data_IF_669302297274
#
_entry.id   IF_669302297274
#
_cell.length_a   1.000
_cell.length_b   1.000
_cell.length_c   1.000
_cell.angle_alpha   90.00
_cell.angle_beta   90.00
_cell.angle_gamma   90.00
#
_symmetry.space_group_name_H-M   'P 1'
#
loop_
_entity.id
_entity.type
_entity.pdbx_description
1 polymer ?
#
# COMPACT_ATOMS: atom_id res chain seq x y z
N UNK A 1 28.33 -7.03 26.30
CA UNK A 1 28.14 -5.95 25.20
C UNK A 1 27.10 -5.33 24.49
N UNK A 2 26.66 -4.07 25.14
CA UNK A 2 25.58 -3.44 24.96
C UNK A 2 25.26 -2.93 23.45
N UNK A 3 24.80 -2.99 22.93
CA UNK A 3 24.41 -2.16 21.71
C UNK A 3 23.41 -0.98 22.32
N UNK A 4 24.32 0.08 22.68
CA UNK A 4 23.22 1.35 22.55
C UNK A 4 22.33 1.23 21.66
N UNK A 5 20.96 1.37 21.48
CA UNK A 5 19.87 2.03 20.13
C UNK A 5 20.13 3.40 20.65
N UNK A 6 20.83 3.86 19.94
CA UNK A 6 20.87 5.76 19.93
C UNK A 6 19.18 5.79 19.28
N UNK A 7 18.54 6.25 20.67
CA UNK A 7 17.16 6.93 20.83
C UNK A 7 18.12 8.39 20.55
N UNK A 8 17.86 9.26 19.81
CA UNK A 8 18.34 11.12 19.87
C UNK A 8 17.45 11.56 20.55
N UNK A 9 18.09 11.35 22.25
CA UNK A 9 17.72 13.12 22.11
C UNK A 9 19.02 14.11 21.94
N UNK A 10 18.50 14.78 20.72
CA UNK A 10 19.03 16.27 20.68
C UNK A 10 19.35 17.05 21.58
N UNK A 11 20.34 17.17 21.94
CA UNK A 11 20.59 18.12 23.16
C UNK A 11 21.11 19.33 22.59
N UNK A 12 20.10 19.84 22.15
CA UNK A 12 19.70 21.28 22.13
C UNK A 12 18.97 21.84 20.78
N UNK A 13 17.80 20.91 20.66
CA UNK A 13 16.57 21.44 20.09
C UNK A 13 15.89 20.97 21.18
N UNK A 14 14.42 21.92 21.66
CA UNK A 14 13.73 21.34 23.17
C UNK A 14 12.51 20.67 22.40
N UNK A 15 12.51 19.36 22.14
CA UNK A 15 11.72 18.96 21.39
C UNK A 15 10.68 18.15 21.84
N UNK A 16 9.59 19.49 22.03
CA UNK A 16 8.17 19.06 22.50
C UNK A 16 7.22 19.37 21.43
N UNK A 17 6.48 18.79 20.64
CA UNK A 17 5.23 18.63 19.95
C UNK A 17 5.39 19.53 18.40
N UNK A 18 6.48 20.39 18.64
CA UNK A 18 6.88 21.06 17.08
C UNK A 18 7.61 20.61 15.86
N UNK A 19 8.16 19.21 16.09
CA UNK A 19 8.61 18.64 15.39
C UNK A 19 8.38 17.55 14.07
N UNK A 20 7.29 17.56 13.88
CA UNK A 20 6.61 17.39 12.24
C UNK A 20 6.55 18.60 11.69
N UNK A 21 6.84 19.72 12.13
CA UNK A 21 7.49 21.06 11.23
C UNK A 21 8.91 20.87 10.64
N UNK A 22 9.79 20.36 11.26
CA UNK A 22 10.97 20.29 10.78
C UNK A 22 11.42 19.51 9.79
N UNK A 23 11.17 18.13 9.86
CA UNK A 23 11.61 17.42 9.19
C UNK A 23 10.63 17.59 7.53
N UNK A 24 10.16 18.10 7.50
CA UNK A 24 8.21 18.71 6.42
C UNK A 24 9.30 19.71 5.61
N UNK A 25 9.90 20.67 6.88
CA UNK A 25 10.62 22.00 6.70
C UNK A 25 12.06 21.36 5.90
N UNK A 26 12.31 20.52 6.08
CA UNK A 26 13.98 20.01 5.39
C UNK A 26 13.90 19.49 4.20
N UNK A 27 12.64 18.80 3.71
CA UNK A 27 12.81 17.75 2.83
C UNK A 27 11.54 18.55 2.17
N UNK A 28 10.71 19.27 2.70
CA UNK A 28 9.39 19.66 1.82
C UNK A 28 9.26 21.08 0.98
N UNK A 29 10.81 21.76 1.20
CA UNK A 29 11.18 22.80 -0.49
C UNK A 29 11.33 22.61 -1.35
N UNK A 30 10.47 22.99 -2.41
CA UNK A 30 9.96 22.96 -3.66
C UNK A 30 12.04 22.26 -4.81
N UNK A 31 11.91 22.13 -5.77
CA UNK A 31 12.62 21.92 -6.62
C UNK A 31 14.17 22.94 -6.81
N UNK A 32 14.26 23.84 -6.02
CA UNK A 32 14.63 25.11 -6.04
C UNK A 32 15.44 25.95 -4.71
N UNK A 33 15.37 24.26 -3.56
CA UNK A 33 15.86 24.54 -1.83
C UNK A 33 17.47 24.03 -1.94
N UNK A 34 18.34 24.52 -1.99
CA UNK A 34 19.92 23.83 -1.83
C UNK A 34 20.24 23.19 -0.41
N UNK A 35 19.19 22.02 -0.40
CA UNK A 35 20.01 20.80 0.76
C UNK A 35 20.70 19.66 0.15
N UNK A 36 21.85 20.10 -0.79
CA UNK A 36 22.65 18.49 -1.05
C UNK A 36 22.37 17.30 -0.71
N UNK A 37 22.76 16.42 -1.44
CA UNK A 37 22.40 15.00 -0.81
C UNK A 37 23.36 14.68 0.52
N UNK A 38 24.44 15.43 0.66
CA UNK A 38 25.63 15.25 1.61
C UNK A 38 25.39 15.88 2.76
N UNK A 39 24.68 17.20 2.93
CA UNK A 39 24.17 17.37 4.01
C UNK A 39 23.10 17.04 4.43
N UNK A 40 22.15 16.07 4.32
CA UNK A 40 20.98 15.57 4.44
C UNK A 40 21.38 13.97 4.96
N UNK A 41 22.54 13.34 4.06
CA UNK A 41 23.26 12.21 4.91
C UNK A 41 24.06 12.50 5.58
N UNK A 42 24.84 13.99 6.10
CA UNK A 42 25.62 13.91 7.81
C UNK A 42 24.51 14.06 8.59
N UNK A 43 23.28 14.70 7.99
CA UNK A 43 21.80 14.69 9.22
C UNK A 43 21.43 13.69 9.63
N UNK A 44 21.23 12.56 8.88
CA UNK A 44 20.24 11.88 8.76
C UNK A 44 20.10 10.29 9.02
N UNK A 45 22.13 10.04 7.95
CA UNK A 45 22.44 8.70 8.29
C UNK A 45 22.16 7.58 9.14
N UNK A 46 22.14 8.41 10.83
CA UNK A 46 22.36 7.74 11.28
C UNK A 46 20.69 7.83 12.59
N UNK A 47 19.65 8.36 11.88
CA UNK A 47 18.32 8.59 12.36
C UNK A 47 17.79 7.26 11.87
N UNK A 48 17.24 5.96 13.32
CA UNK A 48 17.06 4.76 13.22
C UNK A 48 15.69 4.93 12.60
N UNK A 49 14.53 5.97 13.92
CA UNK A 49 13.59 6.00 13.96
C UNK A 49 13.01 7.27 14.00
N UNK A 50 11.64 7.11 12.92
CA UNK A 50 10.80 8.38 13.46
C UNK A 50 9.80 8.85 14.22
N UNK A 51 9.14 9.72 14.90
CA UNK A 51 7.66 9.55 15.61
C UNK A 51 7.42 10.57 14.38
N UNK A 52 5.73 10.45 14.13
CA UNK A 52 4.98 10.84 12.68
C UNK A 52 4.95 10.63 11.85
N UNK A 53 5.18 11.11 10.58
CA UNK A 53 4.90 11.27 8.92
C UNK A 53 6.43 11.35 8.81
N UNK A 54 6.57 10.97 7.44
CA UNK A 54 7.91 10.96 6.68
C UNK A 54 7.37 11.57 5.11
N UNK A 55 7.24 12.60 4.80
CA UNK A 55 6.99 13.24 3.66
C UNK A 55 8.90 13.56 2.62
N UNK A 56 8.37 12.68 1.69
CA UNK A 56 9.33 13.23 0.41
C UNK A 56 8.90 13.55 -0.78
N UNK A 57 8.70 14.56 -1.36
CA UNK A 57 7.75 15.43 -2.40
C UNK A 57 8.32 16.38 -3.13
N UNK A 58 8.60 16.13 -4.22
CA UNK A 58 8.72 17.21 -5.28
C UNK A 58 10.37 17.66 -5.28
N UNK A 59 10.75 16.29 -5.03
CA UNK A 59 12.51 16.03 -4.61
C UNK A 59 13.22 15.85 -6.05
N UNK A 60 14.68 16.44 -6.17
CA UNK A 60 15.32 16.35 -7.53
C UNK A 60 16.33 15.08 -7.16
N UNK A 61 16.23 14.06 -6.36
CA UNK A 61 16.37 13.23 -5.53
C UNK A 61 16.81 12.07 -6.29
N UNK A 62 17.75 11.06 -6.43
CA UNK A 62 18.36 9.99 -7.28
C UNK A 62 18.17 9.00 -6.54
N UNK A 63 18.28 8.92 -4.89
CA UNK A 63 18.09 7.96 -4.40
C UNK A 63 18.17 8.57 -2.71
N UNK A 64 17.57 8.35 -1.50
CA UNK A 64 16.86 8.17 -0.64
C UNK A 64 18.19 7.24 0.83
N UNK A 65 19.53 7.29 -0.15
CA UNK A 65 20.76 6.50 1.22
C UNK A 65 21.06 7.78 2.03
N UNK A 66 20.43 8.80 2.09
CA UNK A 66 20.59 9.74 3.31
C UNK A 66 19.53 9.58 4.63
N UNK A 67 18.82 8.22 4.32
CA UNK A 67 17.93 7.47 5.41
C UNK A 67 18.28 6.32 5.72
N UNK A 68 19.36 5.76 5.27
CA UNK A 68 19.82 4.20 5.20
C UNK A 68 19.68 3.82 6.59
N UNK A 69 20.14 4.27 7.62
CA UNK A 69 19.45 3.29 8.78
C UNK A 69 17.95 3.87 9.17
N UNK A 70 17.58 4.36 8.89
CA UNK A 70 15.66 4.12 9.06
C UNK A 70 15.16 3.30 9.22
N UNK A 71 14.37 2.35 9.93
CA UNK A 71 13.97 1.33 9.49
C UNK A 71 12.36 1.64 10.49
N UNK A 72 12.38 2.33 11.08
CA UNK A 72 10.80 2.48 11.31
C UNK A 72 10.37 3.97 11.69
N UNK A 73 8.73 4.32 11.36
CA UNK A 73 7.91 5.36 11.69
C UNK A 73 6.90 4.78 12.68
N UNK A 74 7.09 5.39 13.72
CA UNK A 74 6.39 5.51 14.74
C UNK A 74 5.19 6.62 15.00
N UNK A 75 3.65 5.63 14.01
CA UNK A 75 2.55 6.66 13.52
C UNK A 75 1.85 7.50 15.40
N UNK A 76 1.96 8.59 15.03
CA UNK A 76 1.34 9.41 16.73
C UNK A 76 0.09 9.31 16.62
N UNK A 77 -0.90 9.05 15.10
CA UNK A 77 -2.44 9.25 15.22
C UNK A 77 -2.99 8.46 15.69
N UNK A 78 -3.98 8.68 16.80
CA UNK A 78 -5.09 7.89 17.22
C UNK A 78 -5.71 7.27 16.11
N UNK A 79 -6.65 7.76 15.46
CA UNK A 79 -6.99 7.55 14.51
C UNK A 79 -6.20 7.46 12.82
N UNK A 80 -6.74 5.23 12.35
CA UNK A 80 -5.60 5.20 12.03
C UNK A 80 -5.62 5.64 10.63
N UNK A 81 -6.18 6.70 10.30
CA UNK A 81 -6.71 7.64 9.00
C UNK A 81 -4.89 8.21 8.69
N UNK A 82 -4.16 8.02 7.38
CA UNK A 82 -3.48 8.38 6.75
C UNK A 82 -1.83 7.58 6.65
N UNK A 83 -1.23 7.95 6.15
CA UNK A 83 0.61 7.39 5.33
C UNK A 83 0.70 7.73 6.61
N UNK A 84 2.43 7.13 6.98
CA UNK A 84 3.45 7.11 8.06
C UNK A 84 4.38 7.52 7.16
N UNK A 85 4.52 6.96 5.86
CA UNK A 85 5.75 7.36 4.69
C UNK A 85 4.71 7.83 3.49
N UNK A 86 5.05 9.04 2.88
CA UNK A 86 4.48 9.62 2.09
C UNK A 86 6.04 9.70 1.13
N UNK A 87 6.22 9.01 -0.65
CA UNK A 87 6.97 9.61 -1.50
C UNK A 87 6.27 10.12 -2.85
N UNK A 88 6.23 10.96 -3.39
CA UNK A 88 4.99 11.40 -4.04
C UNK A 88 5.86 12.37 -4.85
N UNK A 89 6.09 12.28 -6.71
CA UNK A 89 6.39 13.46 -7.43
C UNK A 89 7.21 13.74 -7.68
N UNK A 90 8.59 12.48 -7.20
CA UNK A 90 9.79 12.75 -7.14
C UNK A 90 10.41 12.11 -8.82
N UNK A 91 10.60 12.56 -9.65
CA UNK A 91 10.69 12.87 -11.29
C UNK A 91 12.00 11.89 -11.44
N UNK A 92 12.65 11.94 -10.48
CA UNK A 92 14.35 11.62 -10.89
C UNK A 92 14.69 10.41 -9.95
N UNK A 93 13.96 9.84 -8.74
CA UNK A 93 13.98 8.98 -7.63
C UNK A 93 13.83 7.88 -8.81
N UNK A 94 14.63 6.86 -8.07
CA UNK A 94 14.99 5.24 -8.69
C UNK A 94 15.05 4.42 -7.70
N UNK A 95 15.89 4.76 -6.26
CA UNK A 95 15.39 3.68 -5.14
C UNK A 95 15.08 4.38 -3.65
N UNK A 96 14.77 3.38 -3.08
CA UNK A 96 14.52 3.60 -1.42
C UNK A 96 15.95 3.06 -0.74
N UNK A 97 16.73 3.82 -0.78
CA UNK A 97 17.30 3.80 0.62
C UNK A 97 18.34 1.86 0.10
N UNK A 98 18.90 1.55 -1.19
CA UNK A 98 18.83 0.18 -1.38
C UNK A 98 17.91 -0.41 -1.78
N UNK A 99 16.25 0.57 -1.60
CA UNK A 99 15.27 -0.34 -2.58
C UNK A 99 14.40 -0.91 -1.18
N UNK A 100 14.64 -0.24 -0.09
CA UNK A 100 14.03 -0.19 1.49
C UNK A 100 14.29 -0.32 2.63
N UNK A 101 13.09 0.67 3.06
CA UNK A 101 13.39 2.24 3.54
C UNK A 101 12.81 1.70 4.91
N UNK A 102 11.69 0.90 5.41
CA UNK A 102 11.69 0.36 6.78
C UNK A 102 10.90 -0.96 6.65
N UNK A 103 11.91 -1.87 7.55
CA UNK A 103 11.36 -3.21 7.74
C UNK A 103 10.56 -3.41 9.11
N UNK A 104 9.62 -2.53 9.47
CA UNK A 104 8.90 -2.63 10.37
C UNK A 104 6.96 -1.87 9.29
N UNK A 105 5.72 -2.24 10.00
CA UNK A 105 4.68 -2.40 9.60
C UNK A 105 4.43 -0.98 9.43
N UNK A 106 4.13 -0.07 8.11
CA UNK A 106 3.86 1.53 8.11
C UNK A 106 2.76 1.64 6.80
N UNK A 107 1.43 2.63 7.25
CA UNK A 107 1.04 3.05 5.92
C UNK A 107 1.86 3.58 5.19
N UNK A 108 2.00 3.23 3.75
CA UNK A 108 2.56 3.99 2.86
C UNK A 108 1.95 4.89 1.67
N UNK A 109 2.28 5.73 0.75
CA UNK A 109 1.85 6.34 -0.09
C UNK A 109 2.80 6.71 -1.11
N UNK A 110 3.30 5.47 -2.25
CA UNK A 110 4.13 5.87 -2.78
C UNK A 110 3.66 6.31 -4.57
N UNK A 111 3.44 7.34 -4.72
CA UNK A 111 2.83 7.70 -6.13
C UNK A 111 3.41 8.32 -7.03
N UNK A 112 3.59 8.31 -8.11
CA UNK A 112 3.72 9.52 -9.41
C UNK A 112 5.59 9.59 -9.85
N UNK A 113 6.77 8.69 -8.91
CA UNK A 113 7.81 8.37 -9.16
C UNK A 113 8.50 7.72 -10.56
N UNK A 114 8.07 7.81 -11.35
CA UNK A 114 8.75 7.52 -12.77
C UNK A 114 9.68 6.81 -12.77
N UNK A 115 10.77 7.19 -12.15
CA UNK A 115 11.94 5.73 -12.28
C UNK A 115 12.33 5.05 -11.08
N UNK A 116 11.07 5.21 -9.67
CA UNK A 116 11.75 4.59 -8.77
C UNK A 116 10.76 3.10 -9.24
N UNK A 117 11.61 1.95 -8.64
CA UNK A 117 12.12 0.95 -8.30
C UNK A 117 11.76 0.62 -6.32
N UNK A 118 10.34 0.33 -5.91
CA UNK A 118 9.54 0.25 -4.64
C UNK A 118 10.06 -0.80 -4.01
N UNK A 119 11.17 -1.50 -4.54
CA UNK A 119 11.62 -3.32 -4.16
C UNK A 119 9.80 -3.88 -3.76
N UNK A 120 8.94 -4.21 -5.03
CA UNK A 120 8.01 -5.31 -4.47
C UNK A 120 7.78 -6.34 -3.67
N UNK A 121 8.95 -7.06 -3.45
CA UNK A 121 8.76 -8.25 -2.67
C UNK A 121 9.66 -7.53 -1.00
N UNK A 122 9.36 -6.11 -1.15
CA UNK A 122 9.96 -5.60 0.19
C UNK A 122 8.73 -5.18 0.96
N UNK A 123 8.07 -4.20 -0.01
CA UNK A 123 6.50 -4.04 0.21
C UNK A 123 5.53 -4.85 0.52
N UNK A 124 5.50 -5.94 -0.25
CA UNK A 124 4.51 -7.20 0.25
C UNK A 124 4.97 -7.85 1.74
N UNK A 125 6.09 -8.02 2.01
CA UNK A 125 6.65 -8.54 3.27
C UNK A 125 6.29 -7.47 4.69
N UNK A 126 6.62 -6.30 4.60
CA UNK A 126 6.69 -5.71 5.48
C UNK A 126 5.64 -4.49 5.60
N UNK A 127 5.52 -3.67 4.64
CA UNK A 127 4.28 -2.43 4.36
C UNK A 127 2.86 -2.82 4.70
N UNK A 128 2.03 -2.28 5.05
CA UNK A 128 0.44 -2.83 6.00
C UNK A 128 0.10 -2.35 4.63
N UNK A 129 -1.34 -3.38 5.09
CA UNK A 129 -2.33 -3.63 3.57
C UNK A 129 -2.69 -1.87 3.48
N UNK A 130 -2.51 -0.89 4.44
CA UNK A 130 -2.87 0.23 4.06
C UNK A 130 -2.14 1.08 3.19
N UNK A 131 -2.02 1.13 2.04
CA UNK A 131 -0.97 1.68 0.92
C UNK A 131 -1.91 1.76 0.05
N UNK A 132 -0.33 2.82 -0.77
CA UNK A 132 -1.36 3.14 -2.31
C UNK A 132 0.24 3.52 -2.89
N UNK A 133 0.08 2.68 -4.24
CA UNK A 133 1.54 2.30 -4.75
C UNK A 133 1.05 2.26 -6.25
N UNK A 134 1.19 3.63 -7.19
CA UNK A 134 0.56 3.69 -8.38
C UNK A 134 1.63 4.76 -9.07
N UNK A 135 1.65 4.67 -10.63
CA UNK A 135 2.38 5.90 -11.79
C UNK A 135 4.06 5.92 -10.83
N UNK A 136 4.50 4.40 -10.77
CA UNK A 136 6.22 4.33 -10.41
C UNK A 136 6.08 3.49 -11.49
N UNK A 137 8.16 3.09 -11.54
CA UNK A 137 8.84 2.44 -12.96
C UNK A 137 7.98 0.47 -12.51
N UNK A 138 7.58 0.64 -11.27
CA UNK A 138 6.69 -0.72 -10.31
C UNK A 138 5.99 -0.26 -9.57
N UNK A 139 4.36 -1.25 -9.60
CA UNK A 139 3.58 -0.39 -8.30
C UNK A 139 3.08 -1.75 -7.64
N UNK A 140 4.12 -2.93 -7.56
CA UNK A 140 3.88 -3.78 -6.86
C UNK A 140 2.15 -4.38 -6.13
N UNK A 141 1.50 -4.19 -7.50
CA UNK A 141 0.01 -4.79 -7.72
C UNK A 141 -1.31 -4.11 -7.90
N UNK A 142 -1.74 -4.39 -8.28
CA UNK A 142 -3.38 -3.85 -8.43
C UNK A 142 -3.96 -3.18 -7.22
N UNK A 143 -4.24 -1.87 -7.09
CA UNK A 143 -5.37 -1.48 -6.24
C UNK A 143 -6.92 -1.11 -6.58
N UNK A 144 -7.72 -2.16 -5.81
CA UNK A 144 -9.47 -1.87 -6.04
C UNK A 144 -9.59 -1.19 -5.05
N UNK A 145 -9.82 -0.08 -5.15
CA UNK A 145 -10.81 1.17 -4.31
C UNK A 145 -12.35 0.83 -4.64
N UNK A 146 -12.73 0.40 -5.63
CA UNK A 146 -14.02 0.08 -6.12
C UNK A 146 -14.77 -0.97 -6.45
N UNK A 147 -16.02 -1.57 -6.65
CA UNK A 147 -16.25 -2.39 -7.43
C UNK A 147 -16.42 -2.57 -8.46
N UNK A 148 -15.51 -3.49 -9.24
CA UNK A 148 -15.43 -3.90 -10.76
C UNK A 148 -16.47 -3.63 -11.46
N UNK A 149 -16.14 -2.63 -12.79
CA UNK A 149 -17.25 -2.79 -13.64
C UNK A 149 -16.82 -2.56 -15.24
N UNK A 150 -17.40 -3.00 -16.26
CA UNK A 150 -16.98 -2.62 -17.92
C UNK A 150 -16.23 -1.02 -17.82
N UNK A 151 -16.65 -0.02 -16.52
CA UNK A 151 -17.01 1.27 -16.77
C UNK A 151 -15.29 1.44 -16.61
N UNK A 152 -14.43 1.31 -14.96
CA UNK A 152 -13.57 1.32 -14.69
C UNK A 152 -12.66 0.47 -14.50
N UNK A 153 -12.52 -0.63 -14.92
CA UNK A 153 -11.61 -2.29 -15.38
C UNK A 153 -10.13 -1.39 -16.15
N UNK A 154 -10.78 -0.41 -17.05
CA UNK A 154 -9.47 -0.29 -18.03
C UNK A 154 -8.77 0.94 -17.05
N UNK A 155 -9.15 1.33 -15.70
CA UNK A 155 -8.14 2.23 -14.83
C UNK A 155 -7.35 0.91 -14.04
N UNK A 156 -7.82 -0.68 -13.81
CA UNK A 156 -6.55 -1.44 -13.19
C UNK A 156 -5.71 -1.52 -14.48
N UNK A 157 -4.39 -1.49 -13.58
CA UNK A 157 -3.26 -1.90 -14.47
C UNK A 157 -3.33 -3.69 -15.07
N UNK A 158 -2.19 -3.78 -15.88
CA UNK A 158 -2.43 -5.33 -16.47
C UNK A 158 -1.27 -6.21 -15.95
N UNK A 159 -1.90 -7.51 -15.63
CA UNK A 159 -0.44 -8.16 -15.49
C UNK A 159 -0.04 -7.76 -13.73
N UNK A 160 -1.35 -7.84 -13.00
CA UNK A 160 -0.84 -7.78 -11.18
C UNK A 160 -0.33 -8.83 -11.03
N UNK A 161 0.63 -8.55 -9.87
CA UNK A 161 1.33 -9.80 -9.38
C UNK A 161 0.71 -9.98 -8.22
N UNK A 162 0.21 -9.29 -7.48
CA UNK A 162 -0.76 -9.01 -6.62
C UNK A 162 -2.01 -7.31 -6.31
N UNK A 163 -3.33 -8.70 -5.92
CA UNK A 163 -4.28 -7.19 -5.80
C UNK A 163 -4.42 -6.75 -4.11
N UNK A 164 -4.74 -5.72 -4.26
CA UNK A 164 -4.83 -4.86 -3.01
C UNK A 164 -6.37 -4.20 -2.84
N UNK A 165 -6.66 -4.67 -1.75
CA UNK A 165 -8.61 -4.08 -1.90
C UNK A 165 -9.24 -5.16 -2.04
N UNK A 166 -10.72 -5.03 -2.06
CA UNK A 166 -11.64 -6.03 -1.86
C UNK A 166 -11.64 -6.10 -3.63
N UNK A 167 -11.90 -7.51 -4.24
CA UNK A 167 -12.15 -7.96 -5.52
C UNK A 167 -13.78 -8.00 -5.50
N UNK A 168 -14.54 -7.01 -5.63
CA UNK A 168 -15.94 -7.12 -5.82
C UNK A 168 -16.62 -7.15 -7.46
N UNK A 169 -17.35 -8.06 -8.09
CA UNK A 169 -17.99 -8.46 -9.20
C UNK A 169 -19.38 -8.67 -8.70
N UNK A 170 -20.21 -7.28 -9.01
CA UNK A 170 -21.12 -7.89 -8.98
C UNK A 170 -22.30 -7.26 -10.39
N UNK A 171 -22.75 -8.51 -10.78
CA UNK A 171 -23.34 -8.16 -11.88
C UNK A 171 -24.55 -7.56 -12.32
N UNK A 172 -25.40 -7.13 -13.53
CA UNK A 172 -24.95 -7.66 -14.02
C UNK A 172 -23.55 -6.97 -15.21
N UNK A 173 -23.20 -5.39 -14.79
CA UNK A 173 -22.45 -4.78 -15.45
C UNK A 173 -20.53 -4.98 -15.46
N UNK A 174 -20.31 -6.49 -15.26
CA UNK A 174 -19.24 -6.93 -14.20
C UNK A 174 -17.84 -7.05 -16.11
N UNK A 175 -16.81 -6.85 -15.96
CA UNK A 175 -15.61 -6.69 -16.71
C UNK A 175 -15.50 -8.32 -17.65
N UNK A 176 -15.70 -8.44 -18.92
CA UNK A 176 -15.45 -9.64 -19.40
C UNK A 176 -13.97 -10.51 -18.93
N UNK A 177 -14.36 -12.11 -18.62
CA UNK A 177 -13.44 -12.64 -18.41
C UNK A 177 -12.62 -12.72 -18.98
N UNK A 178 -12.00 -12.47 -20.22
CA UNK A 178 -10.76 -12.31 -20.56
C UNK A 178 -9.89 -10.78 -19.89
N UNK A 179 -10.68 -9.97 -19.97
CA UNK A 179 -10.07 -8.50 -19.38
C UNK A 179 -9.78 -9.01 -17.61
N UNK A 180 -10.73 -9.31 -17.14
CA UNK A 180 -10.17 -9.98 -16.21
C UNK A 180 -8.91 -10.85 -15.99
N UNK A 181 -8.65 -11.93 -16.73
CA UNK A 181 -7.35 -12.49 -17.06
C UNK A 181 -6.69 -11.93 -17.57
N UNK A 182 -6.30 -10.49 -18.08
CA UNK A 182 -5.03 -9.77 -18.25
C UNK A 182 -4.73 -8.81 -17.35
N UNK A 183 -5.59 -8.73 -16.77
CA UNK A 183 -5.48 -7.80 -15.24
C UNK A 183 -4.63 -8.83 -14.35
N UNK A 184 -5.65 -9.61 -13.55
CA UNK A 184 -5.06 -10.93 -12.57
C UNK A 184 -4.86 -11.83 -13.02
N UNK A 185 -4.67 -11.82 -14.06
CA UNK A 185 -4.15 -13.93 -14.55
C UNK A 185 -3.17 -14.48 -14.16
N UNK A 186 -1.88 -13.21 -13.79
CA UNK A 186 -0.37 -13.41 -13.12
C UNK A 186 -0.78 -13.29 -10.99
N UNK A 187 -1.88 -12.60 -10.57
CA UNK A 187 -1.80 -12.22 -9.46
C UNK A 187 -1.70 -13.71 -8.56
N UNK A 188 -0.58 -13.51 -7.83
CA UNK A 188 -0.40 -14.56 -6.26
C UNK A 188 -1.36 -14.27 -5.10
N UNK A 189 -1.48 -13.59 -4.79
CA UNK A 189 -2.19 -12.68 -3.80
C UNK A 189 -2.53 -11.96 -4.12
N UNK A 190 -4.08 -12.03 -2.94
CA UNK A 190 -5.23 -11.37 -3.15
C UNK A 190 -5.33 -10.62 -1.44
N UNK A 191 -5.21 -9.31 -1.09
CA UNK A 191 -5.28 -8.49 0.22
C UNK A 191 -6.40 -8.05 -0.01
N UNK A 192 -7.61 -8.33 0.77
CA UNK A 192 -8.87 -8.35 0.38
C UNK A 192 -9.43 -9.22 0.10
N UNK A 193 -10.87 -9.05 0.28
CA UNK A 193 -12.17 -9.84 0.40
C UNK A 193 -12.19 -9.88 -0.89
N UNK A 194 -13.23 -11.45 -1.69
CA UNK A 194 -13.18 -12.07 -2.98
C UNK A 194 -14.69 -11.55 -2.89
N UNK A 195 -15.60 -10.92 -3.88
CA UNK A 195 -16.98 -11.29 -3.56
C UNK A 195 -17.89 -11.13 -5.19
N UNK A 196 -17.88 -12.11 -5.98
CA UNK A 196 -18.70 -12.48 -7.57
C UNK A 196 -19.98 -12.61 -7.37
N UNK A 197 -21.18 -12.12 -7.80
CA UNK A 197 -22.13 -11.86 -7.42
C UNK A 197 -23.33 -11.61 -8.53
N UNK A 198 -24.37 -12.61 -9.22
CA UNK A 198 -24.96 -12.44 -10.14
C UNK A 198 -24.19 -11.53 -11.24
N UNK A 199 -23.55 -13.04 -11.38
CA UNK A 199 -22.34 -12.73 -12.93
C UNK A 199 -22.64 -13.77 -13.65
N UNK A 200 -22.52 -14.07 -14.85
CA UNK A 200 -22.89 -14.99 -16.04
C UNK A 200 -21.56 -15.92 -16.41
N UNK A 201 -20.33 -15.95 -15.20
CA UNK A 201 -19.39 -16.41 -15.45
C UNK A 201 -19.72 -18.05 -15.45
N UNK A 202 -18.69 -18.41 -15.89
CA UNK A 202 -18.95 -19.97 -16.10
C UNK A 202 -17.55 -21.10 -15.04
N UNK A 203 -16.39 -19.97 -14.92
CA UNK A 203 -15.29 -20.03 -14.31
C UNK A 203 -14.99 -18.77 -14.00
N UNK A 204 -13.52 -18.96 -13.30
CA UNK A 204 -13.01 -17.90 -12.41
C UNK A 204 -11.45 -18.25 -13.15
N UNK A 205 -10.99 -18.26 -14.07
CA UNK A 205 -9.70 -18.80 -14.84
C UNK A 205 -8.54 -17.13 -14.64
N UNK A 206 -9.39 -16.16 -14.56
CA UNK A 206 -8.54 -15.21 -13.84
C UNK A 206 -7.82 -14.92 -12.71
N UNK A 207 -8.25 -15.69 -11.65
CA UNK A 207 -7.98 -16.15 -10.11
C UNK A 207 -6.54 -17.19 -10.33
N UNK A 208 -6.67 -17.93 -11.38
CA UNK A 208 -6.04 -19.49 -11.36
C UNK A 208 -4.73 -19.46 -10.76
N UNK A 209 -4.31 -18.46 -10.48
CA UNK A 209 -2.46 -18.37 -10.37
C UNK A 209 -3.03 -17.78 -8.71
N UNK A 210 -3.85 -17.54 -8.09
CA UNK A 210 -3.87 -16.94 -6.70
C UNK A 210 -3.86 -18.09 -5.90
N UNK A 211 -2.93 -18.32 -4.96
CA UNK A 211 -2.10 -19.61 -4.10
C UNK A 211 -2.57 -18.94 -2.31
N UNK A 212 -2.94 -17.19 -2.25
CA UNK A 212 -3.03 -16.96 -0.88
C UNK A 212 -3.87 -15.74 -1.09
N UNK A 213 -5.09 -15.98 -0.25
CA UNK A 213 -6.35 -14.68 -0.16
C UNK A 213 -6.02 -14.07 1.23
N UNK A 214 -5.55 -13.27 1.84
CA UNK A 214 -5.37 -12.56 3.02
C UNK A 214 -6.39 -11.71 3.26
N UNK A 215 -7.77 -11.97 4.33
CA UNK A 215 -8.70 -11.26 4.49
C UNK A 215 -8.26 -9.89 5.94
N UNK A 216 -8.64 -8.87 6.22
CA UNK A 216 -8.34 -8.02 6.87
C UNK A 216 -9.89 -7.74 7.66
N UNK A 217 -10.09 -8.05 8.93
CA UNK A 217 -10.42 -7.85 10.06
C UNK A 217 -10.16 -6.96 11.10
N UNK A 218 -10.88 -5.70 11.08
CA UNK A 218 -10.27 -4.72 12.05
C UNK A 218 -10.14 -5.36 13.50
N UNK A 219 -9.71 -4.97 14.52
CA UNK A 219 -9.09 -5.60 15.72
C UNK A 219 -10.40 -5.10 16.90
N UNK A 220 -11.41 -3.85 16.01
CA UNK A 220 -12.60 -3.85 17.31
C UNK A 220 -14.15 -4.83 16.59
N UNK A 221 -13.80 -5.37 15.54
CA UNK A 221 -14.90 -6.40 15.92
C UNK A 221 -16.37 -5.67 15.47
N UNK A 222 -16.22 -4.32 14.37
CA UNK A 222 -17.30 -3.87 13.87
C UNK A 222 -17.44 -5.35 12.73
N UNK A 223 -18.55 -6.05 13.18
CA UNK A 223 -19.23 -7.35 12.32
C UNK A 223 -19.17 -6.34 11.36
N UNK A 224 -19.51 -5.89 9.97
CA UNK A 224 -19.93 -6.45 9.02
C UNK A 224 -20.28 -7.78 9.22
N UNK A 225 -21.13 -8.07 9.47
CA UNK A 225 -21.61 -9.02 9.20
C UNK A 225 -22.11 -9.61 7.90
N UNK A 226 -20.84 -10.12 7.22
CA UNK A 226 -20.86 -10.51 5.58
C UNK A 226 -21.32 -12.45 5.86
N UNK A 227 -22.28 -12.99 6.17
CA UNK A 227 -22.59 -14.11 5.11
C UNK A 227 -22.42 -13.72 3.70
N UNK A 228 -20.85 -14.03 3.09
CA UNK A 228 -20.32 -14.08 1.95
C UNK A 228 -18.75 -15.15 1.71
N UNK A 229 -18.98 -15.63 2.20
CA UNK A 229 -18.37 -16.78 1.29
C UNK A 229 -18.95 -17.46 0.31
N UNK A 230 -18.90 -17.01 -0.53
CA UNK A 230 -19.59 -17.73 -2.11
C UNK A 230 -18.39 -18.41 -2.65
N UNK A 231 -17.93 -19.83 -2.45
CA UNK A 231 -17.56 -20.11 -3.49
C UNK A 231 -18.35 -21.69 -3.66
N UNK A 232 -19.36 -21.28 -4.33
CA UNK A 232 -20.54 -22.08 -4.99
C UNK A 232 -19.52 -22.30 -7.05
N UNK A 233 -18.93 -23.64 -5.97
CA UNK A 233 -18.25 -25.24 -6.88
C UNK A 233 -17.24 -25.74 -6.74
N UNK A 234 -16.83 -26.23 -5.01
CA UNK A 234 -16.16 -27.27 -5.08
C UNK A 234 -17.29 -28.29 -4.69
N UNK A 235 -17.63 -29.00 -5.44
CA UNK A 235 -18.97 -30.54 -5.25
C UNK A 235 -20.41 -30.17 -5.50
N UNK A 236 -21.16 -30.84 -6.11
CA UNK A 236 -22.92 -30.69 -6.22
C UNK A 236 -23.74 -31.16 -4.95
N UNK A 237 -24.21 -30.42 -4.81
CA UNK A 237 -25.41 -29.98 -4.18
C UNK A 237 -24.83 -29.53 -2.56
N UNK A 238 -25.43 -27.91 -2.29
CA UNK A 238 -26.21 -27.54 -1.28
C UNK A 238 -25.10 -27.21 -0.28
N UNK A 239 -24.52 -25.93 0.38
CA UNK A 239 -24.25 -25.75 1.42
C UNK A 239 -24.64 -23.94 1.88
N UNK A 240 -25.68 -23.93 2.38
CA UNK A 240 -25.80 -22.30 2.63
C UNK A 240 -25.20 -21.88 3.59
N UNK A 241 -25.01 -21.14 4.11
CA UNK A 241 -24.78 -20.00 5.71
C UNK A 241 -25.26 -18.76 5.54
N UNK A 242 -26.08 -18.95 6.56
CA UNK A 242 -27.42 -17.63 6.39
C UNK A 242 -27.02 -16.27 6.46
N UNK A 243 -27.44 -15.14 7.52
CA UNK A 243 -28.99 -14.49 6.73
C UNK A 243 -28.97 -12.97 6.69
N UNK A 244 -29.53 -12.25 6.13
CA UNK A 244 -29.66 -10.82 6.23
C UNK A 244 -28.82 -9.84 5.67
N UNK A 245 -28.52 -9.75 4.55
CA UNK A 245 -27.98 -8.13 3.99
C UNK A 245 -28.15 -7.57 2.49
N UNK A 246 -29.98 -8.07 2.38
CA UNK A 246 -30.83 -7.36 1.06
C UNK A 246 -31.67 -6.74 1.15
N UNK A 247 -31.72 -5.77 2.27
CA UNK A 247 -32.48 -4.76 2.36
C UNK A 247 -31.84 -3.28 2.33
N UNK A 248 -31.07 -2.68 2.36
CA UNK A 248 -30.24 -1.32 1.79
C UNK A 248 -29.16 -1.41 0.48
N UNK A 249 -29.90 -0.44 -0.40
CA UNK A 249 -29.18 -0.53 -1.83
C UNK A 249 -30.52 -1.42 -2.68
N UNK A 250 -32.44 -1.06 -2.73
CA UNK A 250 -33.10 -0.95 -3.75
C UNK A 250 -33.02 1.17 -3.57
#
# INVERSE_FOLDING_TARGET
MFHLFGFCELQHFHVNKKHHAAIRELIGKNETTDVTHEELYDALSRIAAITGTLEIVNTNYTNLSFLVSLFVIFSVREERFGYDLIIVNNSKLENMANGALLTSSANIRIEDNPLLDPNCSHVLQYYSHHRRIRGNRFNCGCELEVALTDKNINNVEDYCDAVFGSLYLFGPNVPQPEILTKKFGRAKFVIGEIAIVSTNYTNFSFLQSVSRIELFYNRFGESIDLSSILFERLLPKSVVLAPNALERYV
#
